data_IF_001240081823
#
_entry.id   IF_001240081823
#
_cell.length_a   1.000
_cell.length_b   1.000
_cell.length_c   1.000
_cell.angle_alpha   90.00
_cell.angle_beta   90.00
_cell.angle_gamma   90.00
#
_symmetry.space_group_name_H-M   'P 1'
#
loop_
_entity.id
_entity.type
_entity.pdbx_description
1 polymer ?
#
# COMPACT_ATOMS: atom_id res chain seq x y z
N UNK A 1 -30.71 -0.18 -30.31
CA UNK A 1 -30.38 -0.65 -29.00
C UNK A 1 -29.03 -0.26 -29.14
N UNK A 2 -27.94 0.42 -28.59
CA UNK A 2 -26.49 0.46 -28.53
C UNK A 2 -25.87 -0.04 -27.78
N UNK A 3 -25.65 -1.22 -27.97
CA UNK A 3 -24.65 -2.10 -27.30
C UNK A 3 -23.41 -1.53 -26.98
N UNK A 4 -23.40 -1.42 -25.52
CA UNK A 4 -22.01 -0.61 -24.82
C UNK A 4 -20.93 -1.89 -24.92
N UNK A 5 -20.05 -2.29 -25.55
CA UNK A 5 -18.75 -3.78 -25.14
C UNK A 5 -17.71 -2.91 -24.15
N UNK A 6 -17.65 -3.27 -23.25
CA UNK A 6 -16.54 -2.78 -22.18
C UNK A 6 -15.50 -3.65 -22.57
N UNK A 7 -14.25 -3.57 -23.21
CA UNK A 7 -12.90 -4.02 -23.16
C UNK A 7 -12.50 -4.08 -21.70
N UNK A 8 -12.02 -5.24 -21.04
CA UNK A 8 -11.37 -5.07 -20.01
C UNK A 8 -10.16 -6.10 -20.15
N UNK A 9 -8.86 -5.34 -20.07
CA UNK A 9 -7.31 -5.59 -20.61
C UNK A 9 -6.87 -6.21 -19.12
N UNK A 10 -6.79 -7.67 -19.85
CA UNK A 10 -6.20 -8.39 -18.69
C UNK A 10 -4.68 -8.36 -19.06
N UNK A 11 -3.98 -7.93 -17.66
CA UNK A 11 -2.19 -8.20 -17.49
C UNK A 11 -1.87 -9.23 -16.50
N UNK A 12 -1.40 -9.92 -16.84
CA UNK A 12 -0.61 -10.84 -16.39
C UNK A 12 0.81 -11.23 -16.52
N UNK A 13 1.86 -11.03 -15.47
CA UNK A 13 3.17 -11.01 -15.02
C UNK A 13 3.41 -11.97 -14.27
N UNK A 14 4.02 -13.18 -14.66
CA UNK A 14 4.95 -13.49 -13.59
C UNK A 14 6.22 -14.19 -14.04
N UNK A 15 6.47 -14.74 -12.82
CA UNK A 15 8.14 -15.27 -12.99
C UNK A 15 9.36 -14.49 -13.61
N UNK A 16 9.03 -13.00 -13.04
CA UNK A 16 9.92 -11.75 -14.18
C UNK A 16 10.85 -11.26 -13.23
N UNK A 17 11.64 -10.85 -13.19
CA UNK A 17 12.25 -9.34 -12.45
C UNK A 17 11.95 -7.90 -12.95
N UNK A 18 11.77 -7.12 -12.44
CA UNK A 18 11.69 -5.90 -13.16
C UNK A 18 12.56 -4.76 -12.26
N UNK A 19 13.67 -4.50 -13.00
CA UNK A 19 14.88 -3.96 -12.11
C UNK A 19 15.41 -2.55 -12.72
N UNK A 20 15.62 -1.55 -11.92
CA UNK A 20 16.47 -0.71 -12.78
C UNK A 20 15.77 0.80 -13.29
N UNK A 21 14.40 0.84 -12.31
CA UNK A 21 13.28 1.50 -13.36
C UNK A 21 13.93 2.70 -13.21
N UNK A 22 13.30 3.94 -14.04
CA UNK A 22 14.07 5.36 -14.33
C UNK A 22 13.13 6.00 -14.80
N UNK A 23 11.80 5.41 -13.97
CA UNK A 23 10.71 6.30 -14.07
C UNK A 23 9.95 6.63 -12.66
N UNK A 24 8.73 7.52 -12.84
CA UNK A 24 8.38 7.89 -11.28
C UNK A 24 7.45 6.51 -10.79
N UNK A 25 6.92 5.37 -12.14
CA UNK A 25 6.48 4.51 -11.69
C UNK A 25 7.42 3.42 -12.59
N UNK A 26 8.31 2.35 -11.58
CA UNK A 26 8.53 1.13 -12.40
C UNK A 26 8.26 0.06 -13.16
N UNK A 27 6.68 -0.15 -12.52
CA UNK A 27 5.28 -0.90 -13.12
C UNK A 27 4.22 0.34 -13.19
N UNK A 28 3.61 0.79 -13.74
CA UNK A 28 2.68 1.25 -13.30
C UNK A 28 1.13 0.83 -14.42
N UNK A 29 -0.14 0.08 -14.10
CA UNK A 29 -0.81 -0.75 -14.25
C UNK A 29 -2.50 0.53 -14.45
N UNK A 30 -3.12 0.90 -15.34
CA UNK A 30 -4.03 1.79 -15.20
C UNK A 30 -5.16 0.46 -15.57
N UNK A 31 -6.89 0.83 -15.20
CA UNK A 31 -7.85 0.35 -15.17
C UNK A 31 -7.60 -1.46 -15.90
N UNK A 32 -7.17 -2.21 -15.44
CA UNK A 32 -7.05 -3.28 -15.92
C UNK A 32 -7.64 -5.01 -14.84
N UNK A 33 -7.82 -5.94 -15.01
CA UNK A 33 -7.51 -6.63 -14.35
C UNK A 33 -6.10 -7.60 -14.29
N UNK A 34 -5.75 -7.59 -12.91
CA UNK A 34 -4.49 -7.68 -13.18
C UNK A 34 -4.11 -9.52 -12.19
N UNK A 35 -3.04 -9.98 -12.68
CA UNK A 35 -2.49 -11.25 -12.03
C UNK A 35 -1.23 -11.25 -12.24
N UNK A 36 -0.89 -10.78 -11.27
CA UNK A 36 0.80 -10.81 -10.93
C UNK A 36 1.59 -11.94 -10.35
N UNK A 37 2.12 -12.73 -10.26
CA UNK A 37 2.83 -13.85 -9.47
C UNK A 37 4.40 -14.24 -9.62
N UNK A 38 5.14 -14.25 -8.61
CA UNK A 38 6.58 -14.63 -8.32
C UNK A 38 7.18 -13.63 -9.36
N UNK A 39 7.28 -11.90 -9.25
CA UNK A 39 7.83 -11.23 -9.65
C UNK A 39 8.72 -10.46 -8.36
N UNK A 40 9.91 -10.38 -8.98
CA UNK A 40 10.91 -9.23 -7.86
C UNK A 40 11.06 -8.03 -8.57
N UNK A 41 10.98 -7.20 -7.92
CA UNK A 41 10.90 -5.39 -8.25
C UNK A 41 12.11 -5.12 -7.57
N UNK A 42 13.34 -4.21 -8.09
CA UNK A 42 14.53 -4.19 -7.59
C UNK A 42 14.91 -2.43 -8.04
N UNK A 43 15.46 -1.98 -7.79
CA UNK A 43 16.08 -0.28 -7.66
C UNK A 43 15.20 0.45 -8.81
N UNK A 44 13.83 0.48 -8.07
CA UNK A 44 12.74 1.31 -8.29
C UNK A 44 13.33 2.99 -7.67
N UNK A 45 13.73 3.89 -8.91
CA UNK A 45 14.03 5.34 -8.40
C UNK A 45 13.08 6.47 -7.68
N UNK A 46 11.86 5.67 -7.83
CA UNK A 46 10.60 6.18 -6.74
C UNK A 46 9.50 5.00 -6.76
N UNK A 47 8.27 5.15 -7.18
CA UNK A 47 7.32 3.88 -6.78
C UNK A 47 8.11 2.48 -8.04
N UNK A 48 7.69 1.48 -7.13
CA UNK A 48 8.21 0.10 -7.64
C UNK A 48 6.49 -0.49 -8.65
N UNK A 49 5.67 0.01 -8.07
CA UNK A 49 4.35 -1.42 -8.54
C UNK A 49 2.98 0.07 -8.02
N UNK A 50 3.27 0.56 -9.55
CA UNK A 50 1.34 1.23 -9.35
C UNK A 50 0.23 0.64 -10.08
N UNK A 51 -0.71 1.05 -9.55
CA UNK A 51 -2.22 0.03 -9.72
C UNK A 51 -3.16 0.89 -9.54
N UNK A 52 -3.69 1.53 -10.68
CA UNK A 52 -4.62 2.32 -10.75
C UNK A 52 -5.91 1.49 -11.36
N UNK A 53 -7.40 1.75 -10.58
CA UNK A 53 -8.60 1.16 -11.10
C UNK A 53 -8.50 -0.29 -11.49
N UNK A 54 -7.47 -1.07 -10.94
CA UNK A 54 -7.33 -2.41 -10.96
C UNK A 54 -8.32 -3.04 -9.99
N UNK A 55 -8.21 -4.73 -10.80
CA UNK A 55 -8.87 -5.87 -9.70
C UNK A 55 -8.09 -7.17 -10.33
N UNK A 56 -8.31 -7.84 -9.12
CA UNK A 56 -7.45 -9.27 -8.99
C UNK A 56 -6.43 -9.63 -8.23
N UNK A 57 -5.62 -10.28 -8.49
CA UNK A 57 -4.39 -10.86 -7.47
C UNK A 57 -2.49 -10.47 -7.82
N UNK A 58 -2.20 -9.92 -7.09
CA UNK A 58 -0.65 -9.97 -6.68
C UNK A 58 -0.38 -10.81 -5.52
N UNK A 59 0.31 -11.54 -6.21
CA UNK A 59 0.87 -12.58 -5.32
C UNK A 59 2.27 -13.33 -5.44
N UNK A 60 3.13 -13.63 -4.29
CA UNK A 60 4.84 -14.00 -4.30
C UNK A 60 5.21 -12.82 -4.76
N UNK A 61 5.57 -11.79 -4.11
CA UNK A 61 6.14 -11.04 -5.13
C UNK A 61 7.19 -10.17 -3.95
N UNK A 62 8.16 -10.01 -4.58
CA UNK A 62 9.31 -9.07 -3.69
C UNK A 62 9.62 -8.07 -4.11
N UNK A 63 9.61 -6.70 -3.03
CA UNK A 63 10.08 -5.75 -3.05
C UNK A 63 11.62 -4.96 -2.95
N UNK A 64 12.44 -4.87 -3.51
CA UNK A 64 14.02 -3.96 -2.54
C UNK A 64 14.77 -3.11 -3.11
N UNK A 65 14.88 -2.43 -2.32
CA UNK A 65 15.95 -0.81 -3.00
C UNK A 65 14.34 -0.52 -3.59
N UNK A 66 13.21 0.37 -2.68
CA UNK A 66 12.42 1.57 -3.73
C UNK A 66 12.74 2.73 -3.15
N UNK A 67 12.91 3.53 -3.84
CA UNK A 67 12.86 5.35 -3.55
C UNK A 67 11.64 5.93 -3.22
N UNK A 68 10.56 5.17 -3.50
CA UNK A 68 9.08 5.44 -3.55
C UNK A 68 8.81 4.37 -2.74
N UNK A 69 7.42 4.63 -2.85
CA UNK A 69 6.46 3.22 -2.30
C UNK A 69 7.02 2.35 -3.00
N UNK A 70 6.59 1.04 -2.51
CA UNK A 70 6.97 -0.30 -2.71
C UNK A 70 5.59 -0.81 -3.50
N UNK A 71 4.97 -0.55 -3.02
CA UNK A 71 2.87 -1.06 -3.00
C UNK A 71 2.35 0.40 -3.52
N UNK A 72 1.67 1.10 -4.34
CA UNK A 72 0.94 1.56 -4.43
C UNK A 72 -0.47 1.36 -5.26
N UNK A 73 -1.29 1.80 -4.40
CA UNK A 73 -2.88 0.68 -4.92
C UNK A 73 -3.96 2.22 -4.84
N UNK A 74 -4.03 2.66 -6.12
CA UNK A 74 -5.77 3.69 -5.95
C UNK A 74 -6.68 2.96 -6.53
N UNK A 75 -8.23 3.57 -6.14
CA UNK A 75 -9.25 3.07 -6.65
C UNK A 75 -9.49 1.57 -6.75
N UNK A 76 -8.91 0.47 -6.62
CA UNK A 76 -8.32 -1.19 -6.77
C UNK A 76 -9.07 -1.93 -5.98
N UNK A 77 -9.86 -3.18 -6.43
CA UNK A 77 -10.63 -3.79 -5.73
C UNK A 77 -9.29 -5.57 -6.05
N UNK A 78 -8.46 -5.73 -4.78
CA UNK A 78 -6.88 -5.98 -5.08
C UNK A 78 -6.60 -7.28 -3.99
N UNK A 79 -6.33 -8.46 -4.36
CA UNK A 79 -6.10 -9.58 -2.95
C UNK A 79 -4.44 -9.94 -3.03
N UNK A 80 -3.97 -9.56 -1.86
CA UNK A 80 -2.39 -9.92 -2.29
C UNK A 80 -2.34 -10.79 -1.46
N UNK A 81 -1.03 -11.55 -1.48
CA UNK A 81 -0.72 -12.85 -0.63
C UNK A 81 0.86 -13.04 -1.00
N UNK A 82 2.09 -13.38 0.32
CA UNK A 82 2.97 -13.41 0.61
C UNK A 82 3.91 -12.41 -0.19
N UNK A 83 3.50 -10.88 0.21
CA UNK A 83 4.30 -10.07 -0.28
C UNK A 83 5.45 -9.55 0.63
N UNK A 84 6.40 -9.38 0.49
CA UNK A 84 7.45 -9.15 0.94
C UNK A 84 8.47 -7.78 0.41
N UNK A 85 8.48 -6.81 1.17
CA UNK A 85 8.80 -5.52 0.78
C UNK A 85 10.31 -4.79 2.25
N UNK A 86 11.39 -4.87 1.33
CA UNK A 86 12.31 -4.22 2.05
C UNK A 86 12.99 -3.19 1.39
N UNK A 87 13.39 -2.36 2.19
CA UNK A 87 13.79 -1.18 1.97
C UNK A 87 13.09 -0.45 1.17
N UNK A 88 11.65 -0.22 1.19
CA UNK A 88 10.95 1.03 0.70
C UNK A 88 11.17 2.51 1.62
N UNK A 89 11.57 3.49 1.09
CA UNK A 89 11.76 4.64 1.72
C UNK A 89 11.07 5.57 1.87
N UNK A 90 9.89 5.81 1.04
CA UNK A 90 8.60 5.93 1.36
C UNK A 90 7.49 5.21 2.39
N UNK A 91 6.78 4.46 1.31
CA UNK A 91 5.57 3.41 2.21
C UNK A 91 5.82 2.50 1.45
N UNK A 92 5.50 1.44 2.57
CA UNK A 92 5.77 0.05 1.90
C UNK A 92 4.79 -0.37 1.31
N UNK A 93 3.89 0.00 1.63
CA UNK A 93 2.46 -0.38 1.25
C UNK A 93 1.37 0.87 1.27
N UNK A 94 1.17 1.36 0.25
CA UNK A 94 -0.12 2.83 0.28
C UNK A 94 -1.41 2.16 -0.77
N UNK A 95 -2.44 2.60 -0.24
CA UNK A 95 -3.72 2.12 -0.42
C UNK A 95 -4.59 3.52 0.02
N UNK A 96 -5.24 3.89 -1.37
CA UNK A 96 -6.21 5.17 -1.92
C UNK A 96 -7.41 5.12 -2.39
N UNK A 97 -7.91 6.40 -2.75
CA UNK A 97 -9.16 6.32 -3.63
C UNK A 97 -10.27 4.96 -3.52
N UNK A 98 -10.82 5.14 -2.11
CA UNK A 98 -11.91 3.88 -2.60
C UNK A 98 -11.40 2.64 -2.65
N UNK A 99 -10.13 2.25 -2.47
CA UNK A 99 -10.02 0.70 -2.79
C UNK A 99 -10.15 -0.36 -1.71
N UNK A 100 -10.38 -1.89 -2.31
CA UNK A 100 -10.77 -2.57 -1.14
C UNK A 100 -9.26 -3.41 -1.49
N UNK A 101 -8.73 -3.78 -0.23
CA UNK A 101 -7.34 -4.37 -0.64
C UNK A 101 -7.75 -5.80 0.83
N UNK A 102 -7.77 -6.80 0.17
CA UNK A 102 -7.48 -8.12 0.93
C UNK A 102 -6.15 -8.26 1.40
N UNK A 103 -5.57 -8.82 2.41
CA UNK A 103 -3.71 -9.22 2.72
C UNK A 103 -3.79 -10.27 3.39
N UNK A 104 -3.12 -11.58 3.05
CA UNK A 104 -2.50 -12.73 3.62
C UNK A 104 -1.89 -12.69 4.11
N UNK A 105 -0.91 -11.97 3.63
CA UNK A 105 0.60 -12.53 4.39
C UNK A 105 1.45 -11.18 3.74
N UNK A 106 1.94 -10.66 4.67
CA UNK A 106 2.44 -9.30 4.32
C UNK A 106 3.79 -8.81 5.41
N UNK A 107 5.14 -8.83 4.77
CA UNK A 107 6.29 -8.85 5.36
C UNK A 107 6.76 -7.43 5.09
N UNK A 108 7.46 -6.89 6.04
CA UNK A 108 8.11 -5.36 5.83
C UNK A 108 9.07 -5.16 7.01
N UNK A 109 10.44 -4.79 6.52
CA UNK A 109 11.92 -4.59 6.57
C UNK A 109 12.39 -3.45 6.06
N UNK A 110 12.97 -3.03 7.30
CA UNK A 110 14.29 -1.82 6.72
C UNK A 110 14.00 -0.46 5.71
N UNK A 111 12.22 -0.13 5.96
CA UNK A 111 11.06 0.95 5.34
C UNK A 111 11.20 2.17 6.02
N UNK A 112 10.56 3.24 5.25
CA UNK A 112 9.46 4.37 5.74
C UNK A 112 8.56 4.09 6.75
N UNK A 113 7.63 4.22 6.35
CA UNK A 113 6.20 4.04 6.59
C UNK A 113 5.84 2.34 6.45
N UNK A 114 5.58 1.91 7.29
CA UNK A 114 4.81 0.54 6.66
C UNK A 114 3.36 0.44 6.00
N UNK A 115 2.76 0.49 6.59
CA UNK A 115 0.79 0.37 5.42
C UNK A 115 0.52 1.71 6.12
N UNK A 116 0.17 2.24 4.53
CA UNK A 116 -0.93 3.66 4.96
C UNK A 116 -2.10 3.80 3.86
N UNK A 117 -2.96 3.82 5.06
CA UNK A 117 -4.67 3.30 4.47
C UNK A 117 -5.15 4.91 3.94
N UNK A 118 -6.00 5.19 3.19
CA UNK A 118 -6.24 6.55 2.63
C UNK A 118 -7.66 6.63 2.29
N UNK A 119 -8.41 7.98 2.47
CA UNK A 119 -9.09 8.11 0.97
C UNK A 119 -10.37 7.46 0.70
N UNK A 120 -10.87 6.59 1.38
CA UNK A 120 -12.57 5.90 1.73
C UNK A 120 -11.97 4.23 1.75
N UNK A 121 -10.80 3.97 1.43
CA UNK A 121 -10.27 2.68 1.16
C UNK A 121 -10.46 1.67 2.94
N UNK A 122 -10.39 0.48 2.34
CA UNK A 122 -11.24 -0.49 2.99
C UNK A 122 -9.92 -1.74 3.01
N UNK A 123 -9.46 -1.71 4.16
CA UNK A 123 -7.93 -2.81 4.24
C UNK A 123 -7.80 -3.83 5.49
N UNK A 124 -8.03 -5.21 5.03
CA UNK A 124 -8.05 -6.42 5.86
C UNK A 124 -6.69 -6.92 5.65
N UNK A 125 -5.96 -6.99 6.84
CA UNK A 125 -4.40 -7.59 6.84
C UNK A 125 -4.76 -9.15 7.52
N UNK A 126 -4.90 -10.24 6.92
CA UNK A 126 -4.57 -11.43 8.22
C UNK A 126 -3.22 -11.35 8.49
N UNK A 127 -2.36 -11.65 8.27
CA UNK A 127 -0.79 -11.57 9.11
C UNK A 127 0.23 -10.38 8.41
N UNK A 128 0.56 -9.83 9.75
CA UNK A 128 1.98 -9.02 9.00
C UNK A 128 3.15 -9.02 10.22
N UNK A 129 3.97 -9.15 9.45
CA UNK A 129 5.15 -9.02 10.31
C UNK A 129 6.21 -7.57 9.84
N UNK A 130 6.55 -7.11 10.84
CA UNK A 130 7.23 -5.51 10.68
C UNK A 130 8.06 -5.37 11.86
N UNK A 131 9.17 -5.15 10.81
CA UNK A 131 10.70 -4.81 10.97
C UNK A 131 11.30 -3.33 10.67
N UNK A 132 11.93 -2.87 11.72
CA UNK A 132 12.76 -2.12 11.49
C UNK A 132 12.11 -0.34 10.44
N UNK A 133 11.39 0.04 10.82
CA UNK A 133 10.56 1.39 10.19
C UNK A 133 11.17 2.62 10.65
N UNK A 134 11.87 3.23 9.72
CA UNK A 134 11.88 4.91 10.53
C UNK A 134 10.69 5.39 10.67
N UNK A 135 9.55 5.70 10.72
CA UNK A 135 8.50 5.98 10.84
C UNK A 135 7.10 5.02 11.25
N UNK A 136 6.20 5.16 11.05
CA UNK A 136 4.67 4.64 11.84
C UNK A 136 4.68 3.52 10.91
N UNK A 137 3.86 2.50 11.96
CA UNK A 137 3.84 0.79 11.38
C UNK A 137 2.46 1.34 10.55
N UNK A 138 1.46 1.81 10.90
CA UNK A 138 0.35 1.59 10.57
C UNK A 138 -0.69 2.88 10.65
N UNK A 139 -1.25 3.70 9.48
CA UNK A 139 -1.11 5.05 8.98
C UNK A 139 -2.88 5.02 8.82
N UNK A 140 -4.24 5.90 9.02
CA UNK A 140 -5.44 5.92 8.62
C UNK A 140 -5.47 7.55 8.43
N UNK A 141 -5.51 8.34 7.06
CA UNK A 141 -6.07 9.36 7.22
C UNK A 141 -6.44 9.95 5.74
N UNK A 142 -7.14 11.09 5.71
CA UNK A 142 -7.75 11.53 4.31
C UNK A 142 -7.14 12.47 3.67
N UNK A 143 -6.56 11.72 2.40
CA UNK A 143 -5.93 12.95 1.41
C UNK A 143 -6.49 13.74 0.58
N UNK A 144 -7.60 13.03 0.47
CA UNK A 144 -8.11 13.80 -0.77
C UNK A 144 -9.84 13.60 -0.13
N UNK A 145 -10.68 14.65 -0.01
CA UNK A 145 -11.37 15.04 0.96
C UNK A 145 -12.90 14.26 0.34
N UNK A 146 -12.96 14.23 -1.55
CA UNK A 146 -13.96 13.96 -2.34
C UNK A 146 -14.18 12.44 -2.43
N UNK A 147 -13.28 11.77 -2.07
CA UNK A 147 -13.43 10.07 -1.73
C UNK A 147 -14.15 10.07 -0.28
N UNK A 148 -14.92 8.88 -0.28
CA UNK A 148 -15.41 8.74 1.00
C UNK A 148 -14.54 8.64 2.13
N UNK A 149 -15.20 9.52 3.54
CA UNK A 149 -14.62 9.91 4.57
C UNK A 149 -14.39 8.63 5.34
N UNK A 150 -14.83 7.87 4.64
CA UNK A 150 -14.89 6.35 5.59
C UNK A 150 -13.09 5.46 5.78
N UNK A 151 -12.38 5.71 5.92
CA UNK A 151 -10.88 4.75 5.92
C UNK A 151 -11.08 3.59 6.70
N UNK A 152 -11.39 2.51 6.45
CA UNK A 152 -10.93 1.26 7.72
C UNK A 152 -10.06 0.60 7.34
N UNK A 153 -8.67 0.27 8.02
CA UNK A 153 -7.66 -0.82 8.13
C UNK A 153 -8.05 -1.63 9.50
N UNK A 154 -7.85 -2.47 9.29
CA UNK A 154 -8.08 -4.18 10.19
C UNK A 154 -7.22 -4.86 10.01
N UNK A 155 -6.57 -5.09 11.24
CA UNK A 155 -4.86 -6.19 10.64
C UNK A 155 -4.99 -7.43 12.36
N UNK A 156 -5.77 -8.67 11.53
CA UNK A 156 -5.93 -9.56 12.49
C UNK A 156 -4.90 -10.15 13.02
N UNK A 157 -3.35 -10.46 13.02
CA UNK A 157 -2.68 -10.73 13.42
C UNK A 157 -1.19 -10.54 13.29
N UNK A 158 -1.01 -9.77 14.26
CA UNK A 158 0.86 -9.58 14.21
C UNK A 158 1.36 -10.42 14.67
N UNK A 159 2.47 -11.32 14.02
CA UNK A 159 3.06 -11.53 14.36
C UNK A 159 4.84 -11.04 14.78
N UNK A 160 4.85 -9.88 14.61
CA UNK A 160 5.94 -9.18 15.08
C UNK A 160 5.63 -7.48 14.96
N UNK A 161 6.46 -6.88 15.80
CA UNK A 161 6.07 -5.13 15.33
C UNK A 161 7.82 -4.74 16.05
N UNK A 162 9.21 -4.34 15.28
CA UNK A 162 9.78 -4.83 16.07
C UNK A 162 11.03 -3.39 15.04
N UNK A 163 11.45 -2.47 16.39
CA UNK A 163 12.92 -1.49 15.81
C UNK A 163 11.84 0.05 15.10
N UNK A 164 11.36 0.37 16.02
CA UNK A 164 10.38 1.72 15.23
C UNK A 164 10.67 3.15 15.22
N UNK A 165 11.06 3.94 14.38
CA UNK A 165 11.64 5.32 14.47
C UNK A 165 9.93 5.69 14.63
N UNK A 166 9.09 5.27 14.59
CA UNK A 166 7.39 5.90 14.86
C UNK A 166 6.54 4.93 16.01
N UNK A 167 5.51 5.49 16.01
CA UNK A 167 4.25 4.96 16.28
C UNK A 167 4.22 3.32 15.58
N UNK A 168 3.44 2.72 16.38
CA UNK A 168 2.43 1.45 16.00
C UNK A 168 1.12 1.67 14.82
N UNK A 169 0.84 2.76 15.73
CA UNK A 169 -0.29 3.29 14.49
C UNK A 169 -0.49 4.70 14.75
N UNK A 170 -1.03 5.82 14.01
CA UNK A 170 -1.99 6.39 13.37
C UNK A 170 -2.58 6.93 12.95
N UNK A 171 -3.61 7.62 13.50
CA UNK A 171 -5.09 7.30 12.73
C UNK A 171 -6.06 8.38 12.87
N UNK A 172 -5.69 9.18 11.77
CA UNK A 172 -7.08 10.12 11.99
C UNK A 172 -8.29 10.68 12.11
N UNK A 173 -8.98 11.67 12.62
CA UNK A 173 -10.02 11.40 13.71
C UNK A 173 -11.93 10.95 12.33
N UNK A 174 -11.48 10.88 11.39
CA UNK A 174 -12.55 10.66 10.59
C UNK A 174 -11.98 9.63 9.93
N UNK A 175 -11.41 8.06 10.43
CA UNK A 175 -10.83 7.24 10.03
C UNK A 175 -10.81 5.95 10.78
N UNK A 176 -10.73 4.76 10.80
CA UNK A 176 -10.59 3.60 11.56
C UNK A 176 -9.55 2.88 11.50
N UNK A 177 -9.16 2.49 12.40
CA UNK A 177 -8.02 1.12 12.64
C UNK A 177 -8.36 0.43 13.73
N UNK A 178 -7.81 -0.62 13.38
CA UNK A 178 -8.37 -1.42 14.54
C UNK A 178 -6.79 -2.97 14.66
N UNK A 179 -6.35 -2.96 15.35
CA UNK A 179 -4.91 -3.79 15.23
C UNK A 179 -5.10 -4.78 16.47
N UNK A 180 -5.16 -6.42 16.19
CA UNK A 180 -6.02 -7.26 16.71
C UNK A 180 -6.98 -6.93 17.64
N UNK A 181 -7.28 -6.73 19.05
CA UNK A 181 -7.97 -6.28 19.44
C UNK A 181 -8.05 -5.18 20.08
N UNK A 182 -7.35 -4.34 19.47
CA UNK A 182 -7.57 -2.74 19.89
C UNK A 182 -7.31 -1.60 18.74
N UNK A 183 -8.66 -0.58 18.74
CA UNK A 183 -8.97 -0.05 18.54
C UNK A 183 -7.47 1.27 18.80
N UNK A 184 -6.89 1.76 17.26
CA UNK A 184 -5.99 3.26 17.36
C UNK A 184 -6.44 4.15 18.41
N UNK A 185 -5.69 4.43 18.74
CA UNK A 185 -6.07 6.10 19.70
C UNK A 185 -6.08 7.23 18.25
N UNK A 186 -7.02 8.15 18.56
CA UNK A 186 -7.18 8.93 17.54
C UNK A 186 -5.87 10.03 17.30
N UNK A 187 -5.29 10.30 16.35
CA UNK A 187 -3.91 11.91 16.84
C UNK A 187 -4.23 12.80 15.28
N UNK A 188 -3.74 13.59 15.35
CA UNK A 188 -3.43 14.45 14.33
C UNK A 188 -2.72 14.26 13.42
N UNK A 189 -2.90 13.83 12.63
CA UNK A 189 -2.71 13.84 10.80
C UNK A 189 -2.22 15.05 9.77
N UNK A 190 -0.98 15.62 10.18
CA UNK A 190 -1.21 17.14 9.55
C UNK A 190 -0.58 16.27 8.04
N UNK A 191 -1.97 16.35 7.09
CA UNK A 191 -1.25 15.69 5.88
C UNK A 191 -0.62 16.75 5.19
N UNK A 192 -1.33 17.82 4.88
CA UNK A 192 -0.23 19.43 4.53
C UNK A 192 1.08 19.32 4.80
N UNK A 193 1.17 19.28 5.81
CA UNK A 193 2.74 19.00 6.14
C UNK A 193 3.62 17.89 5.90
N UNK A 194 3.21 16.59 5.92
CA UNK A 194 3.55 15.34 5.31
C UNK A 194 3.26 15.10 4.12
N UNK A 195 2.88 16.06 2.47
CA UNK A 195 3.27 15.91 1.40
C UNK A 195 4.03 17.24 1.05
N UNK A 196 4.11 17.98 1.72
CA UNK A 196 4.74 19.63 1.27
C UNK A 196 6.05 19.39 1.79
N UNK A 197 6.10 19.47 3.10
CA UNK A 197 7.42 19.44 3.64
C UNK A 197 7.93 18.64 4.60
N UNK A 198 7.23 17.58 4.72
CA UNK A 198 7.49 16.48 5.37
C UNK A 198 8.33 14.97 4.69
N UNK A 199 7.94 14.26 5.45
CA UNK A 199 8.50 13.10 4.78
C UNK A 199 8.23 12.26 3.60
N UNK A 200 6.72 12.66 3.48
CA UNK A 200 6.19 12.12 1.98
C UNK A 200 6.04 13.66 0.86
N UNK A 201 7.24 13.63 0.73
CA UNK A 201 7.21 14.92 -0.09
C UNK A 201 7.98 14.06 -1.43
N UNK A 202 7.15 13.95 -2.39
CA UNK A 202 7.87 13.63 -3.44
C UNK A 202 8.95 14.45 -4.37
#
# INVERSE_FOLDING_TARGET
MNAFIWTVVLVEISNSKIENGNAEDQLNIVNADVKISKVNFKNAISDALDCDYCRGKISNVNFHEVHGDALDIAGSDIFLSNINIKSAKDKAVSIGESSNVDIENLTIEDSGTGVAVKDGSEVYIDKVSIKRLSYDSFMTYVKKPFFSNYTQLNVKNIIGIDDLGGSVCVRDENTFAKLENKICEKSIVDVEYLYQKGRMKK
#
